data_IF_213904341632
#
_entry.id   IF_213904341632
#
_cell.length_a   1.000
_cell.length_b   1.000
_cell.length_c   1.000
_cell.angle_alpha   90.00
_cell.angle_beta   90.00
_cell.angle_gamma   90.00
#
_symmetry.space_group_name_H-M   'P 1'
#
loop_
_entity.id
_entity.type
_entity.pdbx_description
1 polymer ?
#
# COMPACT_ATOMS: atom_id res chain seq x y z
N UNK A 1 2.79 -31.29 15.39
CA UNK A 1 2.71 -31.20 15.37
C UNK A 1 2.82 -30.28 15.35
N UNK A 2 2.83 -30.59 15.48
CA UNK A 2 2.67 -29.74 15.24
C UNK A 2 2.59 -28.80 15.16
N UNK A 3 2.82 -28.66 15.19
CA UNK A 3 2.53 -27.99 14.40
C UNK A 3 2.40 -27.24 14.35
N UNK A 4 2.38 -26.97 13.99
CA UNK A 4 2.28 -25.78 13.76
C UNK A 4 2.07 -25.44 13.80
N UNK A 5 2.03 -25.64 14.31
CA UNK A 5 1.64 -24.65 14.13
C UNK A 5 1.74 -23.89 14.23
N UNK A 6 1.78 -23.83 14.21
CA UNK A 6 1.48 -22.99 14.27
C UNK A 6 1.68 -21.94 14.04
N UNK A 7 1.54 -22.54 13.92
CA UNK A 7 1.24 -22.19 13.69
C UNK A 7 1.47 -21.87 13.66
N UNK A 8 1.52 -21.67 13.05
CA UNK A 8 0.92 -20.89 13.61
C UNK A 8 0.89 -20.08 12.75
N UNK A 9 0.72 -20.08 12.88
CA UNK A 9 0.34 -19.15 11.98
C UNK A 9 0.49 -17.64 12.47
N UNK A 10 0.95 -17.10 12.13
CA UNK A 10 1.41 -15.44 12.75
C UNK A 10 0.37 -14.66 11.87
N UNK A 11 -0.56 -14.11 12.98
CA UNK A 11 -1.52 -12.72 12.34
C UNK A 11 -0.99 -11.79 12.20
N UNK A 12 -0.89 -10.89 10.97
CA UNK A 12 -0.74 -9.65 11.11
C UNK A 12 -1.05 -8.47 11.78
N UNK A 13 -0.55 -8.10 13.01
CA UNK A 13 -1.32 -6.79 13.98
C UNK A 13 -1.44 -5.52 12.97
N UNK A 14 -0.15 -5.54 12.72
CA UNK A 14 -0.24 -4.10 11.77
C UNK A 14 0.81 -4.17 10.40
N UNK A 15 0.45 -3.01 9.72
CA UNK A 15 0.94 -3.14 8.47
C UNK A 15 1.40 -1.71 8.36
N UNK A 16 2.72 -1.75 7.96
CA UNK A 16 3.17 -0.25 7.29
C UNK A 16 3.54 -0.08 5.84
N UNK A 17 2.87 0.78 5.03
CA UNK A 17 2.39 1.18 4.14
C UNK A 17 2.59 2.72 3.24
N UNK A 18 3.15 2.63 1.87
CA UNK A 18 2.79 3.92 1.53
C UNK A 18 1.94 3.99 0.55
N UNK A 19 1.16 4.82 0.04
CA UNK A 19 -0.11 5.02 -1.07
C UNK A 19 0.33 6.40 -1.72
N UNK A 20 0.01 5.96 -3.22
CA UNK A 20 -0.13 7.30 -4.34
C UNK A 20 -1.46 7.05 -4.83
N UNK A 21 -2.21 8.40 -4.30
CA UNK A 21 -3.37 8.52 -4.34
C UNK A 21 -3.63 9.00 -6.19
N UNK A 22 -4.68 8.80 -6.96
CA UNK A 22 -5.05 9.40 -8.10
C UNK A 22 -5.97 9.18 -8.52
N UNK A 23 -6.46 10.19 -9.52
CA UNK A 23 -8.12 9.83 -9.97
C UNK A 23 -8.43 8.63 -10.90
N UNK A 24 -7.57 8.08 -11.98
CA UNK A 24 -8.21 7.72 -12.46
C UNK A 24 -6.83 6.15 -13.03
N UNK A 25 -7.54 5.50 -13.30
CA UNK A 25 -7.03 4.44 -13.84
C UNK A 25 -5.17 4.24 -14.60
N UNK A 26 -5.68 4.90 -15.49
CA UNK A 26 -4.76 5.16 -16.49
C UNK A 26 -3.64 6.03 -15.55
N UNK A 27 -3.50 7.02 -14.70
CA UNK A 27 -2.92 7.55 -14.05
C UNK A 27 -2.39 6.46 -13.18
N UNK A 28 -2.78 5.24 -12.44
CA UNK A 28 -2.36 4.60 -11.64
C UNK A 28 -1.54 3.63 -12.75
N UNK A 29 -1.87 3.03 -13.35
CA UNK A 29 -0.99 2.41 -14.49
C UNK A 29 0.21 3.09 -14.69
N UNK A 30 0.40 4.39 -15.27
CA UNK A 30 1.54 4.96 -15.75
C UNK A 30 2.64 4.82 -14.05
N UNK A 31 1.71 5.03 -13.00
CA UNK A 31 2.61 5.11 -12.50
C UNK A 31 3.42 4.15 -11.91
N UNK A 32 2.35 2.87 -11.44
CA UNK A 32 2.98 1.71 -11.49
C UNK A 32 4.27 1.05 -12.64
N UNK A 33 3.80 2.15 -14.14
CA UNK A 33 5.03 1.52 -15.09
C UNK A 33 6.03 2.58 -14.75
N UNK A 34 6.21 3.80 -14.03
CA UNK A 34 7.46 4.39 -13.94
C UNK A 34 7.70 3.52 -12.41
N UNK A 35 7.51 3.40 -11.73
CA UNK A 35 8.05 2.00 -10.61
C UNK A 35 8.95 0.88 -11.27
N UNK A 36 8.23 0.54 -12.12
CA UNK A 36 9.34 -0.32 -13.15
C UNK A 36 10.07 -0.52 -13.28
N UNK A 37 10.05 0.93 -13.77
CA UNK A 37 11.54 1.57 -14.55
C UNK A 37 12.44 2.24 -13.60
N UNK A 38 11.94 1.61 -12.35
CA UNK A 38 12.67 2.49 -11.41
C UNK A 38 13.29 3.81 -10.60
N UNK A 39 12.05 4.62 -11.12
CA UNK A 39 12.01 5.94 -10.38
C UNK A 39 11.18 5.09 -8.98
N UNK A 40 11.84 6.17 -8.10
CA UNK A 40 11.69 6.07 -6.32
C UNK A 40 9.99 6.44 -6.33
N UNK A 41 9.62 5.45 -5.66
CA UNK A 41 7.94 5.85 -5.34
C UNK A 41 7.13 7.08 -4.38
N UNK A 42 8.87 7.49 -4.03
CA UNK A 42 8.33 8.72 -3.09
C UNK A 42 8.54 10.13 -3.61
N UNK A 43 9.64 9.77 -4.78
CA UNK A 43 9.29 11.02 -6.29
C UNK A 43 8.29 11.02 -6.50
N UNK A 44 7.47 10.06 -6.84
CA UNK A 44 6.23 9.99 -7.34
C UNK A 44 5.17 10.03 -6.39
N UNK A 45 5.48 9.98 -5.42
CA UNK A 45 4.36 10.10 -4.45
C UNK A 45 4.55 11.91 -4.50
N UNK A 46 5.10 12.29 -4.02
CA UNK A 46 5.57 14.08 -4.29
C UNK A 46 4.58 14.55 -5.15
N UNK A 47 5.15 13.66 -6.72
CA UNK A 47 4.72 14.51 -7.80
C UNK A 47 3.14 14.69 -8.15
N UNK A 48 2.89 13.26 -7.60
CA UNK A 48 1.57 12.48 -8.42
C UNK A 48 0.27 12.77 -7.26
N UNK A 49 0.78 12.51 -5.68
CA UNK A 49 -0.02 12.05 -5.39
C UNK A 49 -1.19 13.01 -4.52
N UNK A 50 -2.35 13.06 -4.74
CA UNK A 50 -3.28 13.65 -3.95
C UNK A 50 -3.47 13.84 -2.86
N UNK A 51 -3.17 12.57 -2.19
CA UNK A 51 -3.46 12.87 -0.56
C UNK A 51 -2.46 13.49 0.20
N UNK A 52 -2.57 14.04 1.35
CA UNK A 52 -1.40 14.77 1.82
C UNK A 52 -0.24 14.47 2.50
N UNK A 53 -0.55 12.53 2.19
CA UNK A 53 0.97 11.93 2.58
C UNK A 53 2.00 11.92 1.60
N UNK A 54 1.55 12.33 0.31
CA UNK A 54 2.37 12.96 -0.96
C UNK A 54 3.79 13.48 -0.49
N UNK A 55 3.37 14.36 0.06
CA UNK A 55 4.59 15.09 0.54
C UNK A 55 5.76 14.38 1.58
N UNK A 56 4.95 13.34 2.43
CA UNK A 56 6.24 12.69 2.94
C UNK A 56 6.66 11.41 2.04
N UNK A 57 6.57 11.31 0.75
CA UNK A 57 6.28 10.37 0.47
C UNK A 57 5.42 9.44 0.12
N UNK A 58 3.99 9.73 0.53
CA UNK A 58 3.35 8.70 0.32
C UNK A 58 3.42 7.74 1.51
N UNK A 59 4.52 7.72 2.65
CA UNK A 59 4.44 7.04 3.87
C UNK A 59 2.75 7.37 5.10
N UNK A 60 2.02 6.30 5.27
CA UNK A 60 1.22 6.30 6.34
C UNK A 60 1.69 5.44 7.46
N UNK A 61 2.60 5.12 7.31
CA UNK A 61 3.54 4.81 8.66
C UNK A 61 2.38 3.21 9.12
N UNK A 62 2.29 2.89 10.44
CA UNK A 62 1.99 1.42 10.86
C UNK A 62 0.08 1.97 10.90
N UNK A 63 -0.09 0.95 10.68
CA UNK A 63 -1.67 0.85 11.10
C UNK A 63 -2.22 -0.41 11.19
N UNK A 64 -3.53 -0.53 11.85
CA UNK A 64 -4.33 -1.80 11.84
C UNK A 64 -5.77 -1.63 11.48
N UNK A 65 -6.04 -2.68 11.65
CA UNK A 65 -7.29 -3.29 11.17
C UNK A 65 -8.45 -2.18 11.22
N UNK A 66 -9.39 -1.85 10.46
CA UNK A 66 -10.62 -0.74 11.01
C UNK A 66 -10.31 0.58 11.16
N UNK A 67 -9.03 0.67 10.48
CA UNK A 67 -8.34 2.42 9.99
C UNK A 67 -8.57 3.04 9.08
N UNK A 68 -8.26 1.99 8.10
CA UNK A 68 -8.56 1.99 6.92
C UNK A 68 -9.89 1.77 5.60
N UNK A 69 -10.13 2.32 4.74
CA UNK A 69 -11.13 1.59 4.81
C UNK A 69 -10.98 0.73 3.76
N UNK A 70 -11.93 -0.31 3.69
CA UNK A 70 -12.15 -1.84 3.54
C UNK A 70 -11.34 -2.28 2.32
N UNK A 71 -11.73 -1.40 1.10
CA UNK A 71 -10.60 -2.48 0.16
C UNK A 71 -8.94 -2.15 0.46
N UNK A 72 -8.97 -1.09 1.19
CA UNK A 72 -7.56 -0.61 0.87
C UNK A 72 -6.49 -1.65 2.73
N UNK A 73 -7.27 -2.03 2.91
CA UNK A 73 -7.20 -2.69 4.20
C UNK A 73 -7.02 -4.33 3.50
N UNK A 74 -7.81 -4.54 3.03
CA UNK A 74 -7.31 -5.97 2.58
C UNK A 74 -6.90 -5.88 1.89
N UNK A 75 -6.23 -5.18 0.83
CA UNK A 75 -4.73 -5.39 0.05
C UNK A 75 -4.08 -5.18 0.86
N UNK A 76 -3.70 -4.61 1.75
CA UNK A 76 -2.61 -4.30 2.76
C UNK A 76 -2.39 -5.53 3.37
N UNK A 77 -3.69 -6.60 4.31
CA UNK A 77 -3.62 -7.10 4.89
C UNK A 77 -3.39 -8.40 4.48
N UNK A 78 -3.58 -8.83 2.86
CA UNK A 78 -3.02 -9.99 2.32
C UNK A 78 -2.40 -9.99 1.74
N UNK A 79 -1.49 -9.14 1.38
CA UNK A 79 -0.10 -8.81 1.02
C UNK A 79 0.86 -9.21 1.66
N UNK A 80 2.29 -9.29 1.34
CA UNK A 80 3.66 -9.10 1.79
C UNK A 80 4.88 -7.84 1.70
N UNK A 81 5.45 -7.26 2.42
CA UNK A 81 6.57 -6.78 2.59
C UNK A 81 7.27 -6.63 1.07
N UNK A 82 7.28 -5.33 0.54
CA UNK A 82 7.84 -5.51 -1.02
C UNK A 82 6.65 -5.30 -2.06
N UNK A 83 5.40 -5.84 -1.85
CA UNK A 83 4.58 -6.09 -2.92
C UNK A 83 3.62 -4.40 -2.73
N UNK A 84 3.49 -4.43 -4.32
CA UNK A 84 2.65 -3.26 -4.57
C UNK A 84 1.65 -3.77 -5.05
N UNK A 85 0.53 -2.89 -4.78
CA UNK A 85 -0.97 -3.06 -4.86
C UNK A 85 -2.01 -2.02 -5.69
N UNK A 86 -2.73 -2.61 -6.82
CA UNK A 86 -3.53 -1.45 -7.63
C UNK A 86 -5.14 -1.24 -6.89
N UNK A 87 -5.49 -0.63 -6.19
CA UNK A 87 -6.82 -0.90 -5.42
C UNK A 87 -7.94 0.50 -5.59
N UNK A 88 -9.06 0.39 -6.00
CA UNK A 88 -9.82 1.39 -6.00
C UNK A 88 -10.46 1.22 -4.88
N UNK A 89 -10.18 2.43 -4.67
CA UNK A 89 -11.81 3.01 -3.46
C UNK A 89 -12.53 4.18 -3.99
N UNK A 90 -13.63 5.05 -2.33
CA UNK A 90 -14.07 5.71 -3.27
C UNK A 90 -13.55 7.04 -3.58
N UNK A 91 -12.16 7.46 -3.13
CA UNK A 91 -11.77 8.44 -2.87
C UNK A 91 -10.73 8.79 -4.67
N UNK A 92 -10.35 7.34 -5.35
CA UNK A 92 -10.10 6.96 -6.43
C UNK A 92 -9.24 5.90 -6.56
N UNK A 93 -7.62 6.04 -7.05
CA UNK A 93 -6.82 4.66 -6.99
C UNK A 93 -5.69 5.08 -6.56
N UNK A 94 -5.57 3.74 -5.93
CA UNK A 94 -4.30 4.25 -4.86
C UNK A 94 -3.32 2.75 -5.68
N UNK A 95 -1.86 3.17 -5.61
CA UNK A 95 -1.03 2.42 -5.83
C UNK A 95 -0.09 2.07 -4.47
N UNK A 96 -0.18 0.65 -3.89
CA UNK A 96 0.12 0.94 -2.80
C UNK A 96 1.53 0.14 -2.37
N UNK A 97 2.62 0.44 -1.78
CA UNK A 97 3.37 -0.09 -1.43
C UNK A 97 3.53 -0.69 0.10
N UNK A 98 3.66 -2.26 0.10
CA UNK A 98 3.47 -2.72 1.78
C UNK A 98 5.08 -2.98 2.05
N UNK A 99 5.87 -1.81 3.39
CA UNK A 99 6.76 -1.37 3.37
C UNK A 99 7.00 -2.54 4.68
N UNK A 100 6.63 -2.63 5.50
CA UNK A 100 6.40 -3.75 6.35
C UNK A 100 5.14 -4.69 6.64
N UNK A 101 5.39 -5.45 7.53
CA UNK A 101 4.01 -5.92 8.45
C UNK A 101 4.89 -6.63 9.65
N UNK A 102 3.68 -6.46 10.83
CA UNK A 102 4.51 -7.17 12.12
C UNK A 102 3.67 -8.49 12.10
#
# INVERSE_FOLDING_TARGET
MRKNKKRLRKKMNKVNASHILVKTETEALAVMHDLRNGKSFETLAKEKSLCPSGKKGGNLGWFSRNMMVKEFENACFSGKKGDVKLVKTQFGWHVIRINDSD
#
